data_IF_904556668755
#
_entry.id   IF_904556668755
#
_cell.length_a   1.000
_cell.length_b   1.000
_cell.length_c   1.000
_cell.angle_alpha   90.00
_cell.angle_beta   90.00
_cell.angle_gamma   90.00
#
_symmetry.space_group_name_H-M   'P 1'
#
loop_
_entity.id
_entity.type
_entity.pdbx_description
1 polymer ?
#
# COMPACT_ATOMS: atom_id res chain seq x y z
N UNK A 1 26.06 -13.25 -16.75
CA UNK A 1 26.07 -12.64 -15.43
C UNK A 1 26.21 -10.82 -15.63
N UNK A 2 25.13 -10.13 -15.76
CA UNK A 2 25.07 -8.80 -15.63
C UNK A 2 24.64 -8.43 -14.27
N UNK A 3 25.38 -7.61 -13.77
CA UNK A 3 25.51 -7.34 -12.22
C UNK A 3 24.43 -6.20 -12.53
N UNK A 4 22.84 -6.80 -12.08
CA UNK A 4 21.54 -6.38 -11.98
C UNK A 4 21.31 -5.85 -10.94
N UNK A 5 21.77 -5.45 -9.92
CA UNK A 5 21.36 -4.98 -8.54
C UNK A 5 20.38 -3.47 -8.81
N UNK A 6 20.84 -2.25 -9.32
CA UNK A 6 20.30 -1.73 -9.23
C UNK A 6 18.62 -1.22 -10.71
N UNK A 7 18.90 -2.54 -11.14
CA UNK A 7 17.30 -2.82 -12.06
C UNK A 7 16.54 -3.41 -11.39
N UNK A 8 16.76 -4.27 -10.00
CA UNK A 8 16.15 -4.79 -9.64
C UNK A 8 15.17 -3.98 -7.69
N UNK A 9 16.41 -3.04 -7.94
CA UNK A 9 15.27 -1.57 -6.86
C UNK A 9 14.52 -1.15 -7.63
N UNK A 10 15.14 -0.73 -8.85
CA UNK A 10 13.82 -0.20 -9.71
C UNK A 10 12.69 -0.65 -9.93
N UNK A 11 12.87 -1.64 -9.81
CA UNK A 11 11.24 -3.08 -10.35
C UNK A 11 10.61 -2.99 -8.96
N UNK A 12 11.33 -3.09 -7.75
CA UNK A 12 10.33 -3.27 -6.22
C UNK A 12 9.42 -2.19 -6.13
N UNK A 13 10.38 -0.50 -6.24
CA UNK A 13 9.44 0.50 -6.47
C UNK A 13 8.49 0.78 -7.21
N UNK A 14 8.44 0.10 -8.84
CA UNK A 14 7.73 0.56 -9.69
C UNK A 14 6.74 -0.82 -9.17
N UNK A 15 6.57 -1.70 -8.91
CA UNK A 15 6.22 -2.97 -8.06
C UNK A 15 4.73 -1.92 -6.88
N UNK A 16 5.57 -1.16 -6.15
CA UNK A 16 4.85 -0.38 -5.18
C UNK A 16 4.13 1.10 -5.59
N UNK A 17 4.38 1.69 -6.57
CA UNK A 17 3.82 2.54 -7.05
C UNK A 17 2.65 2.41 -7.88
N UNK A 18 3.23 1.16 -8.57
CA UNK A 18 2.07 0.55 -9.64
C UNK A 18 0.56 0.18 -8.81
N UNK A 19 0.81 -0.76 -7.65
CA UNK A 19 -0.01 -1.05 -6.58
C UNK A 19 -0.71 0.21 -6.07
N UNK A 20 0.40 1.42 -5.67
CA UNK A 20 -0.35 2.83 -5.23
C UNK A 20 -1.58 2.79 -5.99
N UNK A 21 -1.00 3.87 -7.53
CA UNK A 21 -2.09 4.07 -8.46
C UNK A 21 -3.21 3.16 -8.74
N UNK A 22 -3.26 1.89 -8.62
CA UNK A 22 -4.49 1.16 -8.52
C UNK A 22 -5.00 1.49 -7.18
N UNK A 23 -4.70 1.22 -6.42
CA UNK A 23 -5.61 1.66 -5.01
C UNK A 23 -6.17 3.46 -5.08
N UNK A 24 -5.44 4.38 -5.84
CA UNK A 24 -6.15 5.99 -6.05
C UNK A 24 -6.87 5.70 -7.10
N UNK A 25 -7.18 4.62 -7.81
CA UNK A 25 -8.19 4.58 -8.75
C UNK A 25 -9.47 3.71 -8.25
N UNK A 26 -8.90 2.65 -7.34
CA UNK A 26 -9.99 2.07 -6.65
C UNK A 26 -10.73 3.00 -5.18
N UNK A 27 -10.31 3.95 -4.93
CA UNK A 27 -10.40 5.45 -3.86
C UNK A 27 -11.45 5.73 -4.31
N UNK A 28 -10.76 6.45 -5.95
CA UNK A 28 -11.78 6.96 -6.42
C UNK A 28 -13.57 6.41 -6.86
N UNK A 29 -13.42 5.35 -6.91
CA UNK A 29 -14.70 4.38 -7.34
C UNK A 29 -15.72 4.36 -5.86
N UNK A 30 -14.91 4.01 -4.88
CA UNK A 30 -15.24 4.34 -3.52
C UNK A 30 -16.35 5.28 -3.38
N UNK A 31 -15.60 6.75 -3.70
CA UNK A 31 -16.12 8.00 -3.22
C UNK A 31 -17.64 7.97 -4.26
N UNK A 32 -17.63 7.48 -5.24
CA UNK A 32 -18.68 7.45 -6.54
C UNK A 32 -19.27 6.53 -6.09
N UNK A 33 -19.43 5.27 -5.44
CA UNK A 33 -20.39 4.49 -4.52
C UNK A 33 -20.68 5.31 -3.50
N UNK A 34 -20.00 6.18 -2.63
CA UNK A 34 -20.44 6.43 -1.06
C UNK A 34 -21.57 7.65 -1.83
N UNK A 35 -21.26 8.80 -2.92
CA UNK A 35 -22.35 9.40 -3.36
C UNK A 35 -23.34 9.06 -3.71
N UNK A 36 -23.49 7.77 -4.32
CA UNK A 36 -24.68 6.81 -4.59
C UNK A 36 -25.73 6.71 -4.04
N UNK A 37 -24.53 6.37 -2.48
CA UNK A 37 -25.33 5.56 -1.34
C UNK A 37 -25.27 4.21 -1.53
N UNK A 38 -24.33 3.81 -2.42
CA UNK A 38 -24.37 1.94 -2.45
C UNK A 38 -23.17 1.39 -1.56
N UNK A 39 -24.04 1.35 -0.31
CA UNK A 39 -22.90 0.77 0.48
C UNK A 39 -22.51 -0.86 0.13
N UNK A 40 -23.41 -1.46 -0.77
CA UNK A 40 -22.78 -2.63 -1.38
C UNK A 40 -21.84 -2.43 -1.95
N UNK A 41 -21.31 -1.80 -3.09
CA UNK A 41 -20.29 -1.59 -3.92
C UNK A 41 -18.95 -0.87 -3.25
N UNK A 42 -18.97 0.01 -2.39
CA UNK A 42 -17.75 -0.01 -1.50
C UNK A 42 -17.43 -1.06 -0.44
N UNK A 43 -18.28 -1.96 0.07
CA UNK A 43 -17.91 -2.96 0.79
C UNK A 43 -16.82 -4.23 -0.08
N UNK A 44 -17.54 -4.07 -1.56
CA UNK A 44 -16.36 -5.11 -2.27
C UNK A 44 -15.65 -4.03 -2.89
N UNK A 45 -15.23 -2.63 -3.12
CA UNK A 45 -14.33 -2.18 -3.56
C UNK A 45 -13.21 -1.98 -2.44
N UNK A 46 -13.67 -2.13 -1.07
CA UNK A 46 -12.86 -1.59 0.25
C UNK A 46 -12.16 -3.23 0.83
N UNK A 47 -12.67 -4.51 -0.29
CA UNK A 47 -11.83 -5.82 0.35
C UNK A 47 -11.22 -5.83 -1.23
N UNK A 48 -11.38 -4.80 -2.60
CA UNK A 48 -10.05 -5.11 -3.24
C UNK A 48 -8.78 -4.49 -2.93
N UNK A 49 -9.36 -3.10 -2.34
CA UNK A 49 -7.75 -2.32 -1.80
C UNK A 49 -7.62 -2.76 -0.87
N UNK A 50 -8.06 -3.87 0.16
CA UNK A 50 -7.32 -4.58 1.04
C UNK A 50 -6.70 -5.76 0.23
N UNK A 51 -6.96 -6.43 -0.91
CA UNK A 51 -6.22 -7.40 -1.33
C UNK A 51 -4.96 -6.52 -2.22
N UNK A 52 -5.38 -5.59 -2.69
CA UNK A 52 -3.94 -4.72 -3.23
C UNK A 52 -3.06 -4.14 -1.90
N UNK A 53 -3.23 -3.85 -0.99
CA UNK A 53 -2.49 -3.70 0.29
C UNK A 53 -1.87 -4.51 1.16
N UNK A 54 -2.35 -5.60 0.88
CA UNK A 54 -1.87 -7.19 2.57
C UNK A 54 -0.33 -7.43 1.38
N UNK A 55 -0.13 -7.81 0.51
CA UNK A 55 1.29 -7.82 -0.05
C UNK A 55 2.25 -6.47 0.00
N UNK A 56 1.74 -5.34 -0.40
CA UNK A 56 2.18 -4.17 -0.68
C UNK A 56 2.74 -3.86 1.29
N UNK A 57 2.15 -3.83 1.75
CA UNK A 57 2.68 -3.52 3.56
C UNK A 57 3.30 -4.58 4.01
N UNK A 58 3.30 -5.34 3.67
CA UNK A 58 4.67 -6.58 3.90
C UNK A 58 5.20 -6.47 3.25
N UNK A 59 6.12 -5.50 2.48
CA UNK A 59 7.27 -5.07 1.10
C UNK A 59 7.71 -4.25 2.39
N UNK A 60 7.01 -3.03 2.86
CA UNK A 60 7.30 -2.20 3.45
C UNK A 60 7.43 -2.00 4.79
N UNK A 61 6.85 -2.78 5.41
CA UNK A 61 7.00 -3.83 6.93
C UNK A 61 7.79 -4.25 7.17
N UNK A 62 8.38 -5.27 6.33
CA UNK A 62 9.27 -6.17 6.32
C UNK A 62 10.62 -5.77 5.26
N UNK A 63 11.04 -4.89 4.70
CA UNK A 63 11.71 -4.61 3.72
C UNK A 63 12.34 -3.40 3.63
N UNK A 64 11.31 -2.24 3.46
CA UNK A 64 11.92 -1.26 3.25
C UNK A 64 11.83 -0.56 4.07
N UNK A 65 10.78 -0.15 5.45
CA UNK A 65 11.30 0.24 6.65
C UNK A 65 11.93 -0.17 7.41
N UNK A 66 12.04 -1.20 7.98
CA UNK A 66 13.50 -1.88 9.13
C UNK A 66 14.76 -1.30 8.07
N UNK A 67 15.22 -0.95 6.84
CA UNK A 67 16.16 -0.76 6.56
C UNK A 67 16.55 0.64 6.48
N UNK A 68 15.46 1.81 6.84
CA UNK A 68 15.07 3.10 7.01
C UNK A 68 15.01 3.46 8.65
N UNK A 69 14.32 2.73 9.16
CA UNK A 69 14.32 2.89 10.46
C UNK A 69 15.76 3.45 11.74
N UNK A 70 17.05 3.04 11.38
CA UNK A 70 17.69 3.71 11.81
C UNK A 70 18.05 5.28 11.61
N UNK A 71 17.95 5.91 10.09
CA UNK A 71 17.91 7.11 10.09
C UNK A 71 16.24 7.12 10.65
N UNK A 72 15.72 7.21 10.26
CA UNK A 72 13.58 7.09 10.47
C UNK A 72 12.97 7.04 11.08
N UNK A 73 13.43 6.48 12.37
CA UNK A 73 12.99 5.44 13.21
C UNK A 73 11.11 5.84 13.61
N UNK A 74 11.08 7.33 13.89
CA UNK A 74 9.51 7.92 13.98
C UNK A 74 8.77 8.35 12.62
N UNK A 75 9.52 8.31 11.71
CA UNK A 75 8.73 8.43 10.48
C UNK A 75 8.49 6.80 10.16
N UNK A 76 8.74 6.00 10.00
CA UNK A 76 8.71 4.43 9.98
C UNK A 76 7.95 4.26 10.82
N UNK A 77 7.72 4.39 12.25
CA UNK A 77 6.60 3.82 13.07
C UNK A 77 5.33 4.46 12.47
N UNK A 78 5.39 5.93 12.22
CA UNK A 78 4.52 6.67 11.92
C UNK A 78 3.62 6.14 10.45
N UNK A 79 4.55 5.40 9.80
CA UNK A 79 3.60 5.14 8.53
C UNK A 79 3.05 3.41 9.26
N UNK A 80 3.71 3.14 9.54
CA UNK A 80 3.22 1.74 10.10
C UNK A 80 1.39 2.06 11.21
N UNK A 81 1.59 2.91 12.03
CA UNK A 81 0.40 3.37 12.54
C UNK A 81 -0.56 3.31 11.66
N UNK A 82 -0.45 3.86 10.55
CA UNK A 82 -1.37 4.81 9.62
C UNK A 82 -1.58 3.12 8.80
N UNK A 83 -1.22 2.50 8.25
CA UNK A 83 -1.02 0.92 7.55
C UNK A 83 -2.14 0.34 8.70
N UNK A 84 -1.89 0.04 10.06
CA UNK A 84 -3.47 -0.22 11.42
C UNK A 84 -4.40 0.26 10.99
N UNK A 85 -4.67 1.95 10.65
CA UNK A 85 -5.83 2.39 11.00
C UNK A 85 -6.67 2.15 9.41
N UNK A 86 -5.69 1.54 8.25
CA UNK A 86 -6.06 1.48 7.07
C UNK A 86 -6.74 0.34 6.85
N UNK A 87 -5.55 -0.78 7.56
CA UNK A 87 -6.63 -1.89 7.68
C UNK A 87 -7.44 -2.29 7.89
N UNK A 88 -7.57 -1.92 9.18
CA UNK A 88 -8.72 -2.35 10.54
C UNK A 88 -10.40 -1.18 9.72
N UNK A 89 -10.05 -0.36 9.33
CA UNK A 89 -11.57 -0.12 8.51
C UNK A 89 -11.63 -0.58 7.31
N UNK A 90 -11.02 -1.22 6.43
CA UNK A 90 -10.98 -2.21 5.10
C UNK A 90 -11.21 -3.62 5.94
N UNK A 91 -11.26 -3.75 6.85
CA UNK A 91 -11.70 -5.37 7.48
C UNK A 91 -12.93 -5.70 8.12
N UNK A 92 -13.42 -4.35 7.94
CA UNK A 92 -15.01 -3.96 8.33
C UNK A 92 -15.58 -4.40 7.65
N UNK A 93 -15.23 -4.66 6.25
CA UNK A 93 -15.86 -5.34 5.16
C UNK A 93 -15.57 -6.52 4.54
N UNK A 94 -14.98 -7.54 5.23
CA UNK A 94 -14.11 -8.50 4.80
C UNK A 94 -15.51 -9.89 5.04
N UNK A 95 -16.46 -9.49 5.81
CA UNK A 95 -17.53 -10.63 5.51
C UNK A 95 -18.79 -9.97 5.15
N UNK A 96 -18.49 -9.11 4.41
CA UNK A 96 -19.70 -8.68 3.46
C UNK A 96 -19.90 -6.93 3.67
N UNK A 97 -20.82 -6.46 3.49
CA UNK A 97 -21.60 -5.16 3.75
C UNK A 97 -21.91 -5.26 4.98
N UNK A 98 -20.72 -3.96 5.59
CA UNK A 98 -21.26 -3.68 7.48
C UNK A 98 -22.66 -3.26 7.74
N UNK A 99 -23.46 -3.82 8.41
CA UNK A 99 -24.44 -3.05 8.72
C UNK A 99 -24.69 -1.74 9.59
N UNK A 100 -23.51 -1.21 9.87
CA UNK A 100 -23.48 -0.02 10.97
C UNK A 100 -23.54 0.92 9.50
N UNK A 101 -24.35 2.00 9.79
CA UNK A 101 -24.73 2.93 9.20
C UNK A 101 -23.31 3.82 8.86
N UNK A 102 -22.78 4.09 10.05
CA UNK A 102 -21.48 4.90 10.19
C UNK A 102 -20.34 4.54 9.70
N UNK A 103 -20.23 3.17 9.15
CA UNK A 103 -19.48 2.54 8.59
C UNK A 103 -18.98 3.46 6.92
N UNK A 104 -19.90 3.80 6.23
CA UNK A 104 -18.97 4.60 4.87
C UNK A 104 -18.22 5.76 5.10
N UNK A 105 -18.99 6.94 6.11
CA UNK A 105 -17.78 7.71 6.67
C UNK A 105 -16.87 7.19 7.32
N UNK A 106 -16.40 6.50 7.92
CA UNK A 106 -15.16 5.75 8.71
C UNK A 106 -14.61 5.27 7.41
N UNK A 107 -15.11 4.69 6.32
CA UNK A 107 -14.59 4.30 5.29
C UNK A 107 -13.75 5.43 4.82
N UNK A 108 -14.54 6.29 4.45
CA UNK A 108 -13.89 7.44 3.61
C UNK A 108 -13.30 8.15 4.48
N UNK A 109 -13.09 8.33 5.58
CA UNK A 109 -11.92 9.03 6.11
C UNK A 109 -10.66 8.38 6.39
N UNK A 110 -10.74 7.18 6.52
CA UNK A 110 -9.48 6.16 6.29
C UNK A 110 -8.79 6.12 5.22
N UNK A 111 -9.77 5.98 3.56
CA UNK A 111 -9.23 6.65 2.47
C UNK A 111 -9.12 7.70 2.28
N UNK A 112 -9.61 8.95 2.75
CA UNK A 112 -8.22 10.28 2.94
C UNK A 112 -6.96 10.00 3.53
N UNK A 113 -7.32 9.45 4.69
CA UNK A 113 -5.32 9.06 5.30
C UNK A 113 -4.72 8.21 4.17
N UNK A 114 -4.98 7.49 3.94
CA UNK A 114 -4.57 6.50 2.59
C UNK A 114 -4.02 7.18 1.60
N UNK A 115 -4.67 8.41 0.77
CA UNK A 115 -4.41 9.17 -0.24
C UNK A 115 -2.97 9.58 0.43
N UNK A 116 -2.76 10.73 1.51
CA UNK A 116 -1.95 11.24 2.25
C UNK A 116 -1.11 10.64 2.79
N UNK A 117 -1.26 9.60 3.04
CA UNK A 117 -0.17 8.73 2.77
C UNK A 117 0.80 7.59 1.99
N UNK A 118 0.18 7.26 1.01
CA UNK A 118 0.66 7.25 -0.52
C UNK A 118 1.53 8.22 -1.04
N UNK A 119 1.23 9.71 -0.54
CA UNK A 119 1.92 10.61 -0.79
C UNK A 119 3.37 10.87 0.13
N UNK A 120 3.11 10.29 1.01
CA UNK A 120 4.52 10.64 1.94
C UNK A 120 5.65 9.49 1.51
N UNK A 121 4.80 8.35 1.04
CA UNK A 121 5.72 7.23 0.49
C UNK A 121 6.57 7.61 -1.05
N UNK A 122 5.45 8.36 -2.12
CA UNK A 122 6.21 7.99 -3.20
C UNK A 122 6.86 9.33 -2.87
N UNK A 123 6.77 10.64 -2.49
CA UNK A 123 7.49 11.57 -2.50
C UNK A 123 8.65 11.96 -1.19
N UNK A 124 8.51 10.83 -0.77
CA UNK A 124 9.51 11.07 0.49
C UNK A 124 10.39 9.77 1.25
N UNK A 125 9.59 8.31 1.01
CA UNK A 125 10.40 7.18 1.41
C UNK A 125 10.99 6.49 0.27
N UNK A 126 10.23 6.38 -0.95
CA UNK A 126 10.95 5.91 -1.81
C UNK A 126 11.98 6.38 -2.48
N UNK A 127 12.19 7.72 -2.78
CA UNK A 127 13.24 8.42 -3.14
C UNK A 127 14.47 8.44 -2.23
N UNK A 128 14.13 8.18 -0.73
CA UNK A 128 15.04 8.23 0.37
C UNK A 128 15.37 6.90 0.45
N UNK A 129 14.69 5.81 -0.17
CA UNK A 129 15.00 4.33 -0.09
C UNK A 129 16.18 4.43 -1.33
N UNK A 130 15.91 4.65 -2.55
CA UNK A 130 16.88 4.26 -3.70
C UNK A 130 18.23 5.16 -3.25
N UNK A 131 18.26 6.48 -2.46
CA UNK A 131 19.24 6.99 -2.18
C UNK A 131 19.93 6.98 -1.18
N UNK A 132 19.24 5.89 0.08
CA UNK A 132 20.21 5.36 1.21
C UNK A 132 20.77 4.26 1.10
N UNK A 133 20.08 2.97 0.56
CA UNK A 133 19.98 1.65 1.03
C UNK A 133 20.93 0.96 0.07
N UNK A 134 21.43 0.36 0.65
CA UNK A 134 22.63 -0.55 0.04
C UNK A 134 22.25 -1.99 -0.86
N UNK A 135 23.26 -2.23 -1.33
CA UNK A 135 23.02 -3.31 -2.37
C UNK A 135 21.95 -4.33 -1.54
N UNK A 136 22.93 -4.77 -0.65
CA UNK A 136 21.95 -6.36 0.41
C UNK A 136 20.70 -5.41 1.08
N UNK A 137 20.79 -4.13 1.22
CA UNK A 137 19.38 -4.30 2.24
C UNK A 137 18.38 -4.52 1.09
N UNK A 138 18.34 -3.89 -0.38
CA UNK A 138 17.93 -3.82 -1.56
C UNK A 138 17.69 -5.49 -1.87
N UNK A 139 18.23 -6.51 -1.61
CA UNK A 139 18.35 -8.09 -1.54
C UNK A 139 17.20 -8.74 -0.48
N UNK A 140 17.15 -8.11 0.61
CA UNK A 140 16.11 -8.48 1.71
C UNK A 140 14.57 -7.66 1.31
N UNK A 141 15.25 -6.26 0.85
CA UNK A 141 13.45 -5.96 0.13
C UNK A 141 12.98 -7.02 -0.90
N UNK A 142 13.66 -7.36 -1.53
CA UNK A 142 13.60 -8.13 -2.82
C UNK A 142 13.23 -9.39 -2.57
N UNK A 143 13.84 -10.49 -1.13
CA UNK A 143 13.10 -11.65 -0.91
C UNK A 143 12.00 -11.33 -0.32
N UNK A 144 11.69 -10.50 0.54
CA UNK A 144 10.34 -10.59 0.92
C UNK A 144 9.40 -10.12 -0.43
N UNK A 145 9.16 -9.54 -1.55
CA UNK A 145 8.67 -9.05 -2.28
C UNK A 145 8.29 -10.42 -3.36
N UNK A 146 9.63 -11.30 -3.75
CA UNK A 146 9.56 -12.43 -3.79
C UNK A 146 8.84 -13.54 -2.66
N UNK A 147 8.70 -13.39 -2.07
CA UNK A 147 7.58 -14.39 -1.03
C UNK A 147 6.26 -14.00 -0.73
N UNK A 148 5.54 -12.50 -1.19
CA UNK A 148 4.50 -12.19 -1.02
C UNK A 148 4.04 -11.74 -2.65
N UNK A 149 4.84 -11.45 -3.44
CA UNK A 149 4.08 -11.26 -4.97
C UNK A 149 3.71 -9.91 -4.87
N UNK A 150 3.15 -9.72 -6.12
CA UNK A 150 1.48 -8.85 -6.33
C UNK A 150 0.48 -9.18 -6.81
N UNK A 151 -0.55 -8.46 -6.12
CA UNK A 151 -1.91 -8.65 -6.61
C UNK A 151 -2.17 -7.61 -8.05
N UNK A 152 -1.58 -7.29 -8.80
CA UNK A 152 -1.89 -6.13 -9.55
C UNK A 152 -1.76 -7.29 -10.81
N UNK A 153 -2.74 -7.37 -11.84
CA UNK A 153 -2.89 -7.96 -12.52
C UNK A 153 -1.63 -7.81 -13.69
N UNK A 154 -0.56 -8.59 -14.27
CA UNK A 154 0.04 -8.41 -15.06
C UNK A 154 -0.25 -7.71 -16.72
N UNK A 155 0.21 -6.26 -16.74
CA UNK A 155 0.18 -5.94 -18.67
C UNK A 155 -0.04 -6.59 -19.37
N UNK A 156 -0.90 -7.07 -20.21
CA UNK A 156 -0.43 -8.29 -21.28
C UNK A 156 0.15 -7.65 -22.29
N UNK A 157 1.26 -8.18 -22.73
CA UNK A 157 2.84 -7.77 -23.11
C UNK A 157 2.25 -7.72 -24.58
#
# INVERSE_FOLDING_TARGET
MCEYCGCQSLTTIDDLTREHDAVVDLISHVRDAHRAGDAGLMARLARRIGAVLEPHTQVEEHGLFPALADEFPEQTAALEAEHRIVEAALEEAAAGTPRDVTWPDRLIRALDLLREHILKEQDGVFPAALAALSTEQWEEVEAVRARVGTRMEQPAG
#
